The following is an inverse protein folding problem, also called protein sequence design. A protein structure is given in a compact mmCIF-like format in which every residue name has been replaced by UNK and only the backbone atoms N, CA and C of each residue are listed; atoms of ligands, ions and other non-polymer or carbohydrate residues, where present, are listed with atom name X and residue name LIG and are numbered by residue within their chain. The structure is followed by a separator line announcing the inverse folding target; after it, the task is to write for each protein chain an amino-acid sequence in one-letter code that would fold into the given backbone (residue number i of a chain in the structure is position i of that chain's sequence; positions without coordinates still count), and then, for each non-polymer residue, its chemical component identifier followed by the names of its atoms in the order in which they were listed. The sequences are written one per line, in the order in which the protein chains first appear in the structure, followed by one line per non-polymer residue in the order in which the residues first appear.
data_IF_331703139102
#
_entry.id   IF_331703139102
#
_cell.length_a   1.000
_cell.length_b   1.000
_cell.length_c   1.000
_cell.angle_alpha   90.00
_cell.angle_beta   90.00
_cell.angle_gamma   90.00
#
_symmetry.space_group_name_H-M   'P 1'
#
loop_
_entity.id
_entity.type
_entity.pdbx_description
1 polymer ?
#
# COMPACT_ATOMS: atom_id res chain seq x y z
N UNK A 1 -5.72 -27.53 9.81
CA UNK A 1 -4.85 -27.08 9.68
C UNK A 1 -4.72 -26.01 8.48
N UNK A 2 -4.77 -24.46 8.74
CA UNK A 2 -5.19 -23.37 8.21
C UNK A 2 -3.66 -23.47 7.27
N UNK A 3 -3.61 -23.55 5.97
CA UNK A 3 -2.77 -23.30 4.61
C UNK A 3 -2.33 -21.50 5.25
N UNK A 4 -0.82 -21.42 5.44
CA UNK A 4 -0.59 -19.91 5.16
C UNK A 4 -1.27 -19.46 3.99
N UNK A 5 -2.48 -18.89 4.06
CA UNK A 5 -3.01 -17.61 2.91
C UNK A 5 -2.13 -16.44 2.88
N UNK A 6 -0.73 -16.47 2.47
CA UNK A 6 0.14 -15.50 1.78
C UNK A 6 -1.04 -14.73 0.84
N UNK A 7 -0.82 -13.73 1.00
CA UNK A 7 -1.92 -12.39 0.18
C UNK A 7 -0.82 -12.23 -1.03
N UNK A 8 0.17 -12.97 -1.07
CA UNK A 8 1.39 -12.31 -2.09
C UNK A 8 1.61 -10.99 -2.34
N UNK A 9 2.44 -11.04 -3.27
CA UNK A 9 3.05 -9.92 -3.40
C UNK A 9 2.10 -8.37 -3.56
N UNK A 10 1.96 -7.43 -2.77
CA UNK A 10 0.95 -6.43 -3.19
C UNK A 10 1.13 -5.37 -4.16
N UNK A 11 0.28 -5.19 -4.79
CA UNK A 11 0.44 -4.26 -5.93
C UNK A 11 1.44 -3.06 -5.90
N UNK A 12 2.17 -2.87 -6.35
CA UNK A 12 3.11 -1.89 -6.53
C UNK A 12 2.46 -0.42 -7.29
N UNK A 13 2.17 0.51 -6.59
CA UNK A 13 1.71 1.97 -6.58
C UNK A 13 2.36 2.85 -7.42
N UNK A 14 1.91 3.74 -8.70
CA UNK A 14 2.64 4.61 -8.77
C UNK A 14 3.25 5.94 -8.12
N UNK A 15 4.34 6.19 -7.94
CA UNK A 15 5.16 7.37 -7.17
C UNK A 15 5.18 7.35 -5.87
N UNK A 16 5.20 5.91 -5.58
CA UNK A 16 5.20 5.12 -3.68
C UNK A 16 6.13 3.61 -3.80
N UNK A 17 6.20 3.37 -2.84
CA UNK A 17 6.84 2.41 -2.46
C UNK A 17 6.25 1.65 -0.98
N UNK A 18 6.33 0.33 -1.00
CA UNK A 18 5.84 -0.75 -0.13
C UNK A 18 6.85 -0.95 0.95
N UNK A 19 6.34 -1.36 2.18
CA UNK A 19 7.36 -1.71 2.99
C UNK A 19 7.40 -3.05 2.79
N UNK A 20 8.58 -3.34 2.74
CA UNK A 20 8.81 -5.01 2.65
C UNK A 20 8.58 -6.04 3.84
N UNK A 21 7.80 -7.11 4.00
CA UNK A 21 7.85 -7.32 5.17
C UNK A 21 6.90 -9.18 4.76
N UNK A 22 6.71 -9.72 5.79
CA UNK A 22 5.88 -10.53 5.32
C UNK A 22 4.60 -10.50 5.18
N UNK A 23 4.38 -10.96 3.03
CA UNK A 23 3.00 -11.13 3.14
C UNK A 23 2.23 -11.74 3.08
N UNK A 24 1.75 -12.25 4.94
CA UNK A 24 1.68 -13.53 5.31
C UNK A 24 -0.16 -13.41 5.74
N UNK A 25 -1.06 -14.10 6.56
CA UNK A 25 -2.38 -13.80 6.61
C UNK A 25 -1.66 -12.65 8.19
N UNK A 26 -2.67 -11.96 8.24
CA UNK A 26 -2.91 -11.22 9.48
C UNK A 26 -1.52 -9.64 9.70
N UNK A 27 -0.77 -9.99 8.57
CA UNK A 27 0.53 -9.14 8.08
C UNK A 27 -0.33 -7.77 7.61
N UNK A 28 0.75 -7.15 7.64
CA UNK A 28 -0.04 -5.67 7.44
C UNK A 28 1.33 -5.09 6.60
N UNK A 29 1.11 -4.44 5.68
CA UNK A 29 1.85 -3.55 4.86
C UNK A 29 1.35 -1.75 4.67
N UNK A 30 2.71 -1.47 4.75
CA UNK A 30 2.39 0.16 4.61
C UNK A 30 2.74 0.92 3.59
N UNK A 31 1.90 1.25 3.00
CA UNK A 31 2.42 2.17 1.65
C UNK A 31 3.51 4.12 1.61
N UNK A 32 4.31 3.87 1.39
CA UNK A 32 5.21 5.43 1.57
C UNK A 32 5.25 6.26 0.07
N UNK A 33 4.82 7.20 -0.28
CA UNK A 33 4.88 8.15 -1.32
C UNK A 33 6.55 8.25 -1.72
N UNK A 34 6.20 8.62 -2.22
CA UNK A 34 7.75 9.30 -2.49
C UNK A 34 7.54 11.01 -2.02
N UNK A 35 9.26 11.92 -2.09
CA UNK A 35 8.78 13.42 -1.58
C UNK A 35 8.04 13.96 -2.68
N UNK A 36 7.30 14.78 -2.03
CA UNK A 36 6.24 15.67 -2.89
C UNK A 36 5.17 15.02 -3.07
N UNK A 37 4.88 13.92 -2.88
CA UNK A 37 3.32 12.82 -3.27
C UNK A 37 2.47 12.58 -1.81
N UNK A 38 1.40 12.85 -2.02
CA UNK A 38 0.49 12.53 -0.44
C UNK A 38 -0.35 11.16 -0.84
N UNK A 39 -0.93 10.28 0.14
CA UNK A 39 -1.79 9.55 -0.38
C UNK A 39 -3.13 10.08 0.14
N UNK A 40 -4.18 9.96 -0.35
CA UNK A 40 -5.10 10.79 -0.41
C UNK A 40 -6.17 9.60 0.78
N UNK A 41 -5.74 8.12 0.61
CA UNK A 41 -6.67 6.96 0.94
C UNK A 41 -5.59 6.29 2.13
N UNK A 42 -6.09 5.31 2.66
CA UNK A 42 -5.60 4.33 3.81
C UNK A 42 -3.97 3.52 2.96
N UNK A 43 -3.11 4.02 3.78
CA UNK A 43 -1.73 3.59 3.11
C UNK A 43 -1.54 1.92 3.75
N UNK A 44 -2.46 1.32 4.49
CA UNK A 44 -1.94 0.60 5.41
C UNK A 44 -3.02 -0.73 5.06
N UNK A 45 -2.55 -1.65 4.16
CA UNK A 45 -2.94 -2.82 3.97
C UNK A 45 -2.80 -3.86 5.04
N UNK A 46 -4.05 -4.45 5.06
CA UNK A 46 -4.03 -6.03 6.11
C UNK A 46 -3.87 -7.47 5.38
N UNK A 47 -3.33 -8.16 5.60
CA UNK A 47 -3.57 -9.51 4.74
C UNK A 47 -4.79 -10.32 5.43
N UNK A 48 -6.05 -10.76 4.67
CA UNK A 48 -7.17 -11.13 5.27
C UNK A 48 -6.92 -13.09 5.40
N UNK A 49 -7.61 -13.36 5.91
CA UNK A 49 -7.62 -15.10 5.95
C UNK A 49 -7.82 -15.65 4.64
N UNK A 50 -8.63 -15.11 3.65
CA UNK A 50 -9.01 -15.20 2.32
C UNK A 50 -7.50 -15.21 1.65
N UNK A 51 -6.53 -14.86 2.02
CA UNK A 51 -5.60 -14.72 1.21
C UNK A 51 -5.73 -12.36 0.19
N UNK A 52 -6.32 -11.95 0.37
CA UNK A 52 -7.07 -11.06 -0.06
C UNK A 52 -6.35 -9.78 0.89
N UNK A 53 -5.62 -8.48 0.47
CA UNK A 53 -5.67 -7.54 0.60
C UNK A 53 -7.23 -7.22 1.10
N UNK A 54 -6.94 -6.65 2.44
CA UNK A 54 -8.42 -5.61 3.24
C UNK A 54 -8.55 -4.46 2.24
N UNK A 55 -7.55 -3.97 1.96
CA UNK A 55 -7.65 -2.82 1.08
C UNK A 55 -7.11 -2.30 -0.22
N UNK A 56 -7.39 -1.34 -1.17
CA UNK A 56 -6.78 -1.56 -2.26
C UNK A 56 -5.51 -0.55 -2.10
N UNK A 57 -4.35 -0.65 -3.20
CA UNK A 57 -3.66 0.23 -2.97
C UNK A 57 -3.55 1.67 -3.17
N UNK A 58 -2.87 2.20 -2.58
CA UNK A 58 -3.17 3.73 -2.47
C UNK A 58 -2.74 4.24 -3.66
N UNK A 59 -3.24 5.51 -3.94
CA UNK A 59 -2.75 6.35 -5.17
C UNK A 59 -2.08 7.66 -4.66
N UNK A 60 -0.58 7.87 -4.45
CA UNK A 60 0.38 8.65 -4.65
C UNK A 60 -0.04 10.05 -5.75
N UNK A 61 -0.86 10.79 -5.39
CA UNK A 61 -1.54 12.05 -6.20
C UNK A 61 -0.19 13.03 -5.22
N UNK A 62 0.11 13.57 -6.18
CA UNK A 62 1.32 14.71 -6.08
C UNK A 62 0.45 16.06 -5.93
N UNK A 63 0.27 16.99 -4.68
CA UNK A 63 -0.54 18.34 -4.71
C UNK A 63 0.56 19.03 -5.28
N UNK A 64 0.45 19.49 -6.38
CA UNK A 64 0.45 20.89 -6.86
C UNK A 64 -1.11 21.30 -7.12
N UNK A 65 -0.85 21.53 -5.40
CA UNK A 65 -1.91 23.01 -4.82
C UNK A 65 -1.30 24.38 -5.64
N UNK A 66 -1.45 24.88 -6.89
CA UNK A 66 -1.35 26.03 -7.47
C UNK A 66 -1.06 27.10 -6.60
N UNK A 67 0.42 26.97 -7.47
CA UNK A 67 1.58 28.31 -7.34
C UNK A 67 2.89 27.47 -8.25
N UNK A 68 2.94 26.80 -9.31
CA UNK A 68 4.08 26.26 -9.90
C UNK A 68 5.83 26.14 -9.17
N UNK A 69 4.85 24.90 -8.34
CA UNK A 69 5.96 24.25 -7.62
C UNK A 69 5.29 23.10 -7.46
N UNK A 70 6.14 22.48 -8.68
CA UNK A 70 6.34 20.73 -8.21
C UNK A 70 7.79 20.71 -8.70
#
# INVERSE_FOLDING_TARGET
MHYPSDCGKPHDISNGKVTRGPWTFESTVNYTCNNGYHTVDVTTLKCNSSGLWNNNPPNCTGNCFTNNAC
#
